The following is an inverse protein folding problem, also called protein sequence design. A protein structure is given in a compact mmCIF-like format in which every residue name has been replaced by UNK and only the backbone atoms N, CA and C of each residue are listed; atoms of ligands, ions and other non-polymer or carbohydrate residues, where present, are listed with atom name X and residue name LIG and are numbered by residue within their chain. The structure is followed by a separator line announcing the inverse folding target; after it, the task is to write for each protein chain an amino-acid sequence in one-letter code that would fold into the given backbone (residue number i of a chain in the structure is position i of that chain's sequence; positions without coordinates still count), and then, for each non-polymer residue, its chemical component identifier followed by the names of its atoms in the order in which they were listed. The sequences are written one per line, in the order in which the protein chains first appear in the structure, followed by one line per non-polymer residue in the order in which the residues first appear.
data_IF_246665981342
#
_entry.id   IF_246665981342
#
_cell.length_a   1.000
_cell.length_b   1.000
_cell.length_c   1.000
_cell.angle_alpha   90.00
_cell.angle_beta   90.00
_cell.angle_gamma   90.00
#
_symmetry.space_group_name_H-M   'P 1'
#
loop_
_entity.id
_entity.type
_entity.pdbx_description
1 polymer ?
#
# COMPACT_ATOMS: atom_id res chain seq x y z
N UNK A 1 -8.69 -18.78 -2.49
CA UNK A 1 -8.93 -17.74 -3.12
C UNK A 1 -7.54 -17.01 -2.88
N UNK A 2 -6.39 -16.79 -4.27
CA UNK A 2 -5.34 -16.89 -4.21
C UNK A 2 -4.86 -14.96 -4.67
N UNK A 3 -4.16 -14.34 -3.63
CA UNK A 3 -4.14 -12.76 -3.65
C UNK A 3 -3.46 -12.71 -5.27
N UNK A 4 -4.10 -11.48 -5.56
CA UNK A 4 -3.17 -11.11 -7.40
C UNK A 4 -1.97 -11.10 -6.96
N UNK A 5 -0.79 -12.12 -7.38
CA UNK A 5 0.52 -12.42 -7.34
C UNK A 5 1.00 -11.00 -7.74
N UNK A 6 1.67 -10.92 -6.77
CA UNK A 6 2.90 -9.89 -6.77
C UNK A 6 3.96 -10.34 -8.22
N UNK A 7 4.29 -9.26 -9.00
CA UNK A 7 4.97 -9.29 -10.38
C UNK A 7 6.34 -10.55 -9.38
N UNK A 8 6.49 -11.22 -10.66
CA UNK A 8 7.84 -12.10 -10.04
C UNK A 8 9.12 -11.37 -9.98
N UNK A 9 10.09 -11.43 -9.20
CA UNK A 9 10.82 -10.71 -9.83
C UNK A 9 11.31 -9.74 -8.30
N UNK A 10 10.44 -9.38 -7.08
CA UNK A 10 10.71 -8.28 -6.67
C UNK A 10 11.23 -9.01 -4.91
N UNK A 11 12.36 -8.93 -4.79
CA UNK A 11 13.21 -8.99 -3.77
C UNK A 11 12.56 -9.26 -2.46
N UNK A 12 12.63 -10.76 -2.43
CA UNK A 12 12.29 -11.16 -0.97
C UNK A 12 12.93 -10.39 0.12
N UNK A 13 11.89 -10.56 1.18
CA UNK A 13 11.70 -9.49 2.32
C UNK A 13 12.57 -9.94 3.27
N UNK A 14 13.58 -10.85 3.46
CA UNK A 14 15.19 -11.02 3.86
C UNK A 14 16.12 -10.05 2.90
N UNK A 15 15.55 -9.47 1.95
CA UNK A 15 16.52 -8.68 1.66
C UNK A 15 16.86 -7.24 1.94
N UNK A 16 16.13 -6.90 2.79
CA UNK A 16 16.19 -5.70 3.61
C UNK A 16 17.03 -5.22 4.47
N UNK A 17 17.49 -6.52 5.38
CA UNK A 17 18.64 -6.76 6.72
C UNK A 17 19.65 -6.22 5.57
N UNK A 18 19.85 -6.53 4.27
CA UNK A 18 21.22 -6.07 3.88
C UNK A 18 21.55 -4.85 3.85
N UNK A 19 20.79 -3.92 4.09
CA UNK A 19 21.25 -2.70 3.80
C UNK A 19 22.08 -1.73 4.84
N UNK A 20 22.78 -1.12 4.40
CA UNK A 20 23.41 -0.93 5.55
C UNK A 20 23.39 1.17 5.23
N UNK A 21 23.67 1.77 6.61
CA UNK A 21 23.63 2.90 6.27
C UNK A 21 24.84 4.18 5.62
N UNK A 22 25.31 4.74 4.92
CA UNK A 22 26.65 5.65 4.82
C UNK A 22 27.49 5.84 5.97
N UNK A 23 28.06 6.82 5.92
CA UNK A 23 28.97 7.25 7.14
C UNK A 23 28.05 8.45 8.12
N UNK A 24 27.36 8.89 7.20
CA UNK A 24 25.73 9.95 7.45
C UNK A 24 25.20 9.53 8.34
N UNK A 25 24.44 7.84 8.43
CA UNK A 25 23.56 7.30 9.45
C UNK A 25 22.15 7.09 8.28
N UNK A 26 22.32 7.41 7.13
CA UNK A 26 21.33 7.45 5.95
C UNK A 26 21.57 6.72 5.09
N UNK A 27 20.76 6.53 4.09
CA UNK A 27 20.10 5.50 3.03
C UNK A 27 20.17 6.16 2.18
N UNK A 28 20.69 5.67 0.74
CA UNK A 28 20.57 6.59 -0.47
C UNK A 28 19.20 5.69 -0.86
N UNK A 29 18.68 6.99 -1.52
CA UNK A 29 16.61 6.38 -2.07
C UNK A 29 16.66 7.23 -3.34
N UNK A 30 16.60 6.36 -4.57
CA UNK A 30 16.61 7.29 -6.07
C UNK A 30 15.26 6.70 -7.00
N UNK A 31 14.86 7.17 -7.52
CA UNK A 31 13.30 7.30 -7.71
C UNK A 31 13.83 8.31 -9.26
N UNK A 32 12.11 8.29 -10.41
CA UNK A 32 11.70 8.83 -11.26
C UNK A 32 10.21 9.77 -10.77
N UNK A 33 10.14 10.92 -10.82
CA UNK A 33 9.18 11.80 -11.12
C UNK A 33 7.83 11.15 -11.95
N UNK A 34 6.64 11.25 -12.40
CA UNK A 34 6.25 11.21 -13.59
C UNK A 34 6.07 11.72 -15.02
N UNK A 35 6.94 12.65 -14.91
CA UNK A 35 7.84 13.40 -15.66
C UNK A 35 8.70 12.91 -16.18
N UNK A 36 9.38 11.41 -15.60
CA UNK A 36 10.27 10.80 -16.31
C UNK A 36 11.72 11.17 -15.62
N UNK A 37 11.84 13.02 -15.00
CA UNK A 37 13.18 13.51 -14.63
C UNK A 37 13.37 12.33 -12.86
N UNK A 38 14.95 11.84 -13.41
CA UNK A 38 15.51 11.58 -12.11
C UNK A 38 15.75 12.36 -10.95
N UNK A 39 15.45 11.63 -9.77
CA UNK A 39 15.72 12.33 -8.24
C UNK A 39 16.07 10.78 -7.01
N UNK A 40 17.01 12.37 -5.96
CA UNK A 40 17.69 11.33 -5.27
C UNK A 40 17.54 11.80 -3.85
N UNK A 41 17.49 11.35 -2.75
CA UNK A 41 17.29 11.89 -1.15
C UNK A 41 17.85 10.93 -0.72
N UNK A 42 18.56 11.25 1.07
CA UNK A 42 18.92 10.64 1.58
C UNK A 42 17.66 10.62 2.84
N UNK A 43 17.66 8.89 3.38
CA UNK A 43 16.98 8.65 4.21
C UNK A 43 16.90 7.87 5.48
N UNK A 44 16.49 8.00 6.47
CA UNK A 44 16.50 7.01 7.67
C UNK A 44 16.75 5.54 7.20
N UNK A 45 17.84 4.34 8.16
CA UNK A 45 17.65 2.83 7.40
C UNK A 45 17.23 2.83 8.07
N UNK A 46 15.84 2.68 8.62
CA UNK A 46 14.26 1.81 9.06
C UNK A 46 13.64 2.57 8.36
N UNK A 47 13.47 3.52 7.44
CA UNK A 47 12.49 3.52 6.92
C UNK A 47 12.83 3.20 5.05
N UNK A 48 14.38 3.04 4.99
CA UNK A 48 14.76 2.68 3.78
C UNK A 48 14.22 0.88 3.48
N UNK A 49 14.57 -0.07 4.62
CA UNK A 49 13.81 -1.19 4.91
C UNK A 49 12.26 -1.42 4.97
N UNK A 50 11.77 -0.32 5.45
CA UNK A 50 10.35 -0.32 5.47
C UNK A 50 9.97 -0.30 4.18
N UNK A 51 10.02 0.45 3.13
CA UNK A 51 10.06 0.36 1.79
C UNK A 51 10.10 -1.19 0.99
N UNK A 52 11.59 -1.58 1.29
CA UNK A 52 11.82 -2.74 0.84
C UNK A 52 10.59 -4.04 1.04
N UNK A 53 11.00 -3.81 2.49
CA UNK A 53 9.68 -4.91 3.18
C UNK A 53 8.35 -4.70 2.24
N UNK A 54 7.65 -3.76 2.35
CA UNK A 54 6.59 -3.45 1.56
C UNK A 54 6.59 -3.34 0.36
N UNK A 55 7.52 -3.70 -0.23
CA UNK A 55 7.39 -4.00 -1.65
C UNK A 55 7.52 -2.34 -2.28
N UNK A 56 7.74 -1.62 -1.96
CA UNK A 56 7.82 -0.29 -2.87
C UNK A 56 9.11 0.26 -3.37
N UNK A 57 10.21 -0.77 -2.74
CA UNK A 57 11.09 0.26 -3.66
C UNK A 57 12.54 -1.60 -3.79
N UNK A 58 13.51 -1.60 -4.59
CA UNK A 58 14.53 -2.69 -4.68
C UNK A 58 15.75 -2.12 -3.93
N UNK A 59 16.09 -3.01 -3.42
CA UNK A 59 17.93 -2.31 -2.97
C UNK A 59 18.67 -2.69 -4.86
N UNK A 60 19.52 -1.68 -4.76
CA UNK A 60 20.50 -1.32 -5.78
C UNK A 60 21.84 -1.80 -5.65
N UNK A 61 21.94 -1.46 -4.39
CA UNK A 61 23.13 -1.93 -3.52
C UNK A 61 23.41 -1.77 -1.77
N UNK A 62 24.17 -2.66 -1.37
CA UNK A 62 24.16 -2.07 0.37
C UNK A 62 23.68 -0.79 0.66
N UNK A 63 23.69 0.24 0.31
CA UNK A 63 24.13 1.85 0.83
C UNK A 63 22.51 2.33 -0.20
N UNK A 64 21.94 2.11 -1.26
CA UNK A 64 20.96 2.96 -2.26
C UNK A 64 19.90 1.43 -2.37
N UNK A 65 18.28 2.12 -2.42
CA UNK A 65 17.09 1.73 -2.47
C UNK A 65 16.85 2.50 -3.94
N UNK A 66 15.84 1.89 -4.88
CA UNK A 66 15.31 2.87 -6.02
C UNK A 66 13.87 2.56 -5.73
N UNK A 67 13.24 3.65 -5.53
CA UNK A 67 11.24 3.59 -5.72
C UNK A 67 11.30 2.72 -6.87
N UNK A 68 10.23 1.82 -6.92
CA UNK A 68 9.74 1.27 -7.92
C UNK A 68 8.44 1.78 -9.10
N UNK A 69 8.04 2.56 -8.39
CA UNK A 69 6.77 3.19 -8.92
C UNK A 69 7.20 4.87 -8.67
N UNK A 70 6.86 5.90 -9.74
CA UNK A 70 6.09 6.73 -9.70
C UNK A 70 4.71 6.97 -9.29
N UNK A 71 4.52 8.49 -8.84
CA UNK A 71 2.83 8.16 -8.18
C UNK A 71 2.65 8.13 -9.14
N UNK A 72 1.60 8.27 -9.84
CA UNK A 72 1.20 7.50 -11.56
C UNK A 72 0.67 5.90 -11.48
N UNK A 73 1.81 5.38 -11.35
CA UNK A 73 2.16 4.14 -11.69
C UNK A 73 2.18 3.52 -10.37
N UNK A 74 2.23 4.33 -9.74
CA UNK A 74 1.88 3.86 -8.28
C UNK A 74 0.17 3.69 -7.69
N UNK A 75 -0.07 4.68 -8.68
CA UNK A 75 -1.89 4.62 -7.78
C UNK A 75 -2.75 3.77 -9.07
N UNK A 76 -2.10 3.55 -10.32
CA UNK A 76 -2.51 2.45 -11.48
C UNK A 76 -2.10 1.39 -10.59
N UNK A 77 -1.28 0.95 -10.04
CA UNK A 77 -1.27 -0.34 -9.30
C UNK A 77 -1.93 -0.49 -8.36
N UNK A 78 -1.86 0.21 -7.45
CA UNK A 78 -3.10 -0.15 -5.77
C UNK A 78 -4.70 -0.59 -6.73
N UNK A 79 -5.22 0.45 -7.59
CA UNK A 79 -6.69 0.43 -8.34
C UNK A 79 -6.50 -1.21 -9.02
N UNK A 80 -5.22 -1.27 -10.25
CA UNK A 80 -5.61 -2.42 -11.00
C UNK A 80 -5.09 -3.89 -9.62
N UNK A 81 -4.49 -3.94 -8.57
CA UNK A 81 -4.69 -4.92 -7.88
C UNK A 81 -5.87 -5.02 -7.08
N UNK A 82 -6.31 -3.84 -6.89
CA UNK A 82 -7.67 -4.07 -6.44
C UNK A 82 -9.06 -3.98 -6.98
N UNK A 83 -8.74 -4.85 -8.20
CA UNK A 83 -9.69 -4.48 -9.40
C UNK A 83 -10.93 -3.23 -8.80
N UNK A 84 -10.43 -2.07 -8.98
CA UNK A 84 -11.21 -0.97 -8.74
C UNK A 84 -12.12 -0.74 -7.85
N UNK A 85 -12.08 -1.95 -6.82
CA UNK A 85 -13.30 -2.10 -5.63
C UNK A 85 -12.69 -1.26 -4.49
N UNK A 86 -13.28 -0.19 -3.96
CA UNK A 86 -13.33 0.46 -2.67
C UNK A 86 -13.47 -0.55 -1.69
N UNK A 87 -12.06 -0.57 -0.73
CA UNK A 87 -11.53 -1.86 0.29
C UNK A 87 -12.65 -1.25 1.52
N UNK A 88 -13.47 0.22 1.49
CA UNK A 88 -14.28 0.01 2.99
C UNK A 88 -15.47 -0.23 2.42
N UNK A 89 -16.34 0.18 1.68
CA UNK A 89 -17.46 0.05 0.77
C UNK A 89 -17.94 -1.40 0.26
N UNK A 90 -16.48 -1.87 -0.75
CA UNK A 90 -16.99 -2.89 -1.85
C UNK A 90 -17.34 -2.36 -2.94
N UNK A 91 -18.21 -1.02 -3.06
CA UNK A 91 -18.06 -0.63 -4.32
C UNK A 91 -17.04 0.03 -5.28
N UNK A 92 -17.11 0.40 -6.11
CA UNK A 92 -16.50 1.15 -7.27
C UNK A 92 -15.66 2.19 -6.71
N UNK A 93 -13.82 1.98 -7.14
CA UNK A 93 -13.04 3.14 -5.96
C UNK A 93 -12.14 3.86 -7.31
N UNK A 94 -11.79 4.81 -7.11
CA UNK A 94 -11.16 5.20 -8.61
C UNK A 94 -9.56 5.88 -7.72
N UNK A 95 -9.61 6.04 -6.46
CA UNK A 95 -8.59 6.64 -5.50
C UNK A 95 -7.42 5.58 -4.76
N UNK A 96 -6.64 5.96 -3.99
CA UNK A 96 -6.19 5.80 -3.19
C UNK A 96 -6.60 6.33 -2.25
N UNK A 97 -6.35 5.08 -0.84
CA UNK A 97 -6.16 5.68 0.76
C UNK A 97 -5.05 5.20 1.46
N UNK A 98 -4.48 5.56 2.48
CA UNK A 98 -3.55 4.99 3.72
C UNK A 98 -4.47 4.03 4.58
N UNK A 99 -4.34 3.07 4.86
CA UNK A 99 -5.03 2.38 6.19
C UNK A 99 -4.00 2.83 7.73
N UNK A 100 -2.70 3.02 7.91
CA UNK A 100 -2.44 4.01 8.49
C UNK A 100 -2.24 5.27 8.28
N UNK A 101 -3.02 6.48 8.44
CA UNK A 101 -2.78 8.07 7.86
C UNK A 101 -1.23 8.54 8.09
N UNK A 102 -0.72 8.80 7.00
CA UNK A 102 0.44 9.83 7.17
C UNK A 102 0.58 10.92 8.23
N UNK A 103 -0.24 11.19 8.78
CA UNK A 103 0.06 12.00 9.91
C UNK A 103 -0.20 11.13 10.85
N UNK A 104 0.08 9.80 11.11
CA UNK A 104 0.38 8.98 11.93
C UNK A 104 1.61 8.08 11.72
N UNK A 105 2.59 8.38 10.59
CA UNK A 105 3.41 7.81 10.35
C UNK A 105 3.35 6.51 9.20
N UNK A 106 2.10 6.34 8.48
CA UNK A 106 1.41 5.94 7.25
C UNK A 106 2.73 5.94 5.78
N UNK A 107 3.06 5.52 5.75
CA UNK A 107 3.99 5.40 3.93
C UNK A 107 2.71 4.99 2.67
N UNK A 108 3.20 5.84 1.87
CA UNK A 108 3.06 5.50 0.43
C UNK A 108 3.79 3.83 0.13
N UNK A 109 3.14 2.79 0.63
CA UNK A 109 3.42 1.75 0.11
C UNK A 109 2.57 0.32 -0.38
N UNK A 110 2.56 -0.38 -0.93
CA UNK A 110 1.74 -1.46 -1.43
C UNK A 110 1.01 -1.79 -0.16
N UNK A 111 1.79 -2.47 0.63
CA UNK A 111 1.11 -2.93 1.83
C UNK A 111 0.05 -1.97 2.90
N UNK A 112 -0.05 -0.50 3.03
CA UNK A 112 -0.40 0.63 3.26
C UNK A 112 -1.17 1.16 2.25
N UNK A 113 -1.50 1.06 1.03
CA UNK A 113 -2.24 1.83 0.11
C UNK A 113 -3.02 0.62 -0.22
N UNK A 114 -4.88 1.37 -0.44
CA UNK A 114 -5.68 0.80 -1.13
C UNK A 114 -6.36 1.32 -2.00
N UNK A 115 -7.25 0.54 -3.02
CA UNK A 115 -8.06 1.19 -3.78
C UNK A 115 -9.27 1.72 -2.69
N UNK A 116 -9.69 2.88 -2.62
CA UNK A 116 -10.74 3.63 -2.07
C UNK A 116 -11.89 4.49 -2.88
N UNK A 117 -13.08 4.68 -2.94
CA UNK A 117 -14.09 5.67 -3.47
C UNK A 117 -14.02 7.20 -2.87
N UNK A 118 -14.52 8.22 -3.82
CA UNK A 118 -13.72 9.47 -3.14
C UNK A 118 -14.99 10.00 -1.78
N UNK A 119 -16.38 9.33 -1.80
CA UNK A 119 -17.08 9.77 -1.04
C UNK A 119 -16.64 9.12 0.68
N UNK A 120 -15.75 7.41 0.52
CA UNK A 120 -14.99 7.04 1.75
C UNK A 120 -13.80 7.56 2.04
N UNK A 121 -13.05 7.77 0.80
CA UNK A 121 -11.76 8.43 1.43
C UNK A 121 -12.13 10.01 2.02
N UNK A 122 -13.33 10.47 1.24
CA UNK A 122 -13.46 11.95 2.19
C UNK A 122 -14.25 11.71 3.62
N UNK A 123 -14.82 10.81 3.86
CA UNK A 123 -15.64 10.33 5.15
C UNK A 123 -14.60 10.13 5.92
N UNK A 124 -13.48 9.65 5.91
CA UNK A 124 -11.78 9.01 6.45
C UNK A 124 -11.25 10.34 6.52
N UNK A 125 -11.00 11.28 5.86
CA UNK A 125 -10.53 12.43 6.40
C UNK A 125 -10.86 13.28 7.59
N UNK A 126 -12.51 13.17 7.38
CA UNK A 126 -13.10 13.19 8.84
C UNK A 126 -12.87 12.85 10.31
N UNK A 127 -12.38 11.50 9.91
CA UNK A 127 -12.43 10.65 11.08
C UNK A 127 -11.46 9.62 11.31
N UNK A 128 -11.01 9.21 12.50
CA UNK A 128 -9.79 8.52 12.95
C UNK A 128 -9.88 6.92 11.95
N UNK A 129 -8.95 6.21 12.02
CA UNK A 129 -9.41 4.79 10.80
C UNK A 129 -10.29 3.76 12.21
N UNK A 130 -9.30 3.49 13.42
CA UNK A 130 -10.02 3.20 14.31
C UNK A 130 -11.66 3.40 14.85
N UNK A 131 -12.30 4.36 14.49
CA UNK A 131 -13.59 5.13 15.20
C UNK A 131 -14.48 4.91 13.03
N UNK A 132 -13.82 4.78 12.51
CA UNK A 132 -14.46 4.40 11.34
C UNK A 132 -14.72 3.03 10.80
N UNK A 133 -13.42 2.14 11.27
CA UNK A 133 -14.00 0.82 11.10
C UNK A 133 -14.56 0.46 12.05
N UNK A 134 -14.68 0.77 13.27
CA UNK A 134 -16.09 0.21 14.21
C UNK A 134 -17.52 0.75 14.44
N UNK A 135 -17.25 1.43 12.69
CA UNK A 135 -18.55 2.19 12.64
C UNK A 135 -19.06 1.41 11.06
N UNK A 136 -18.54 1.09 10.34
CA UNK A 136 -18.31 0.73 8.83
C UNK A 136 -18.48 -1.15 9.67
N UNK A 137 -18.03 -1.68 10.34
CA UNK A 137 -19.24 -3.29 10.54
C UNK A 137 -20.42 -3.36 10.89
N UNK A 138 -21.11 -3.19 9.91
CA UNK A 138 -22.76 -3.36 10.56
C UNK A 138 -22.61 -4.70 9.14
N UNK A 139 -22.27 -6.21 9.50
CA UNK A 139 -22.61 -6.93 8.44
C UNK A 139 -24.27 -6.83 7.40
N UNK A 140 -23.68 -7.43 6.75
CA UNK A 140 -25.12 -8.20 6.75
C UNK A 140 -24.90 -10.02 6.52
N UNK A 141 -24.50 -10.39 7.45
CA UNK A 141 -24.76 -12.17 7.49
C UNK A 141 -26.25 -12.15 7.81
N UNK A 142 -27.06 -12.35 6.48
CA UNK A 142 -28.25 -12.80 5.96
C UNK A 142 -28.72 -13.13 4.91
N UNK A 143 -28.10 -14.86 4.32
CA UNK A 143 -28.98 -15.70 4.18
C UNK A 143 -29.06 -17.16 4.31
N UNK A 144 -29.64 -17.46 5.78
CA UNK A 144 -29.90 -18.51 6.24
C UNK A 144 -31.36 -19.46 5.84
N UNK A 145 -30.70 -20.55 4.82
CA UNK A 145 -32.20 -21.47 5.33
C UNK A 145 -32.97 -21.16 4.50
N UNK A 146 -33.42 -21.91 2.94
CA UNK A 146 -34.42 -22.82 2.87
C UNK A 146 -34.48 -24.19 2.87
N UNK A 147 -35.09 -25.05 3.27
CA UNK A 147 -35.68 -25.97 3.78
C UNK A 147 -35.11 -27.30 3.00
N UNK A 148 -34.84 -28.04 3.70
CA UNK A 148 -35.38 -29.81 3.26
C UNK A 148 -36.64 -29.74 3.00
N UNK A 149 -36.99 -30.62 1.88
CA UNK A 149 -38.00 -31.43 1.53
C UNK A 149 -37.87 -32.64 1.15
N UNK A 150 -38.33 -33.89 1.65
CA UNK A 150 -38.22 -34.91 1.42
C UNK A 150 -38.47 -35.28 -0.12
N UNK A 151 -37.78 -36.27 -1.03
CA UNK A 151 -38.20 -37.52 -1.71
C UNK A 151 -37.58 -38.57 -1.26
#
# INVERSE_FOLDING_TARGET
MTAPGFPQGMAAPEDAQQLKPMRSGLVRMRGKSDKGRRWQQEIDLELARLLVREKAAVIVNRHTIRRLFTNREFKTFILERDRYTCHFCGGYGDTIDHLLPRAKGGHTTPLNCVCACNACNQSKADRDVDDFLSSVVKQPEAASSIEQKKE
#
